data_IF_981439747037
#
_entry.id   IF_981439747037
#
_cell.length_a   1.000
_cell.length_b   1.000
_cell.length_c   1.000
_cell.angle_alpha   90.00
_cell.angle_beta   90.00
_cell.angle_gamma   90.00
#
_symmetry.space_group_name_H-M   'P 1'
#
loop_
_entity.id
_entity.type
_entity.pdbx_description
1 polymer ?
#
# COMPACT_ATOMS: atom_id res chain seq x y z
N UNK A 1 -3.73 -2.90 -46.37
CA UNK A 1 -3.09 -3.00 -45.38
C UNK A 1 -3.25 -1.59 -44.41
N UNK A 2 -3.95 -1.13 -43.37
CA UNK A 2 -4.17 -0.19 -43.28
C UNK A 2 -2.97 0.35 -42.05
N UNK A 3 -2.43 0.75 -42.18
CA UNK A 3 -1.43 1.45 -40.72
C UNK A 3 -1.59 1.63 -39.67
N UNK A 4 -0.25 1.21 -39.19
CA UNK A 4 0.33 0.54 -37.78
C UNK A 4 0.27 2.40 -37.37
N UNK A 5 0.16 3.41 -37.88
CA UNK A 5 0.54 4.57 -37.91
C UNK A 5 -0.31 5.19 -36.70
N UNK A 6 -1.44 5.03 -36.31
CA UNK A 6 -2.53 5.77 -35.36
C UNK A 6 -2.72 5.36 -33.74
N UNK A 7 -1.50 4.68 -33.26
CA UNK A 7 -1.55 4.71 -31.79
C UNK A 7 -1.01 6.44 -31.16
N UNK A 8 -1.84 7.32 -31.61
CA UNK A 8 -1.80 8.72 -30.92
C UNK A 8 -0.76 8.43 -29.71
N UNK A 9 0.22 8.61 -29.54
CA UNK A 9 0.93 9.17 -28.34
C UNK A 9 -0.04 9.94 -27.55
N UNK A 10 -0.85 9.36 -26.88
CA UNK A 10 -2.27 10.49 -25.97
C UNK A 10 -0.91 10.90 -24.98
N UNK A 11 -0.23 11.74 -24.94
CA UNK A 11 0.43 12.51 -24.05
C UNK A 11 -0.84 12.51 -23.06
N UNK A 12 -0.34 12.39 -21.58
CA UNK A 12 -1.10 12.19 -20.65
C UNK A 12 -1.10 13.95 -20.00
N UNK A 13 -2.61 13.98 -19.74
CA UNK A 13 -3.06 15.66 -19.85
C UNK A 13 -2.11 15.97 -18.42
N UNK A 14 -1.54 15.22 -17.64
CA UNK A 14 -1.02 15.36 -16.41
C UNK A 14 0.29 15.68 -16.62
N UNK A 15 0.90 15.15 -17.75
CA UNK A 15 2.61 15.47 -17.93
C UNK A 15 2.61 16.70 -18.80
N UNK A 16 1.22 17.33 -19.43
CA UNK A 16 1.22 18.08 -19.79
C UNK A 16 1.09 19.44 -19.11
N UNK A 17 0.07 19.52 -18.38
CA UNK A 17 -0.63 20.89 -17.78
C UNK A 17 -0.24 20.53 -16.27
N UNK A 18 0.67 19.74 -15.59
CA UNK A 18 0.91 19.63 -13.77
C UNK A 18 2.34 20.24 -13.46
N UNK A 19 2.87 20.91 -13.33
CA UNK A 19 4.71 21.02 -12.90
C UNK A 19 4.96 19.71 -12.93
N UNK A 20 6.07 19.31 -13.10
CA UNK A 20 6.61 18.20 -13.00
C UNK A 20 6.94 17.64 -11.52
N UNK A 21 7.70 18.73 -10.56
CA UNK A 21 8.08 18.59 -9.50
C UNK A 21 6.89 18.19 -8.81
N UNK A 22 5.15 18.61 -9.25
CA UNK A 22 4.08 18.34 -8.02
C UNK A 22 3.81 16.55 -8.43
N UNK A 23 4.09 16.46 -9.57
CA UNK A 23 3.77 15.09 -10.00
C UNK A 23 4.88 14.04 -9.52
N UNK A 24 5.70 14.73 -9.66
CA UNK A 24 7.32 13.89 -8.66
C UNK A 24 6.75 13.65 -7.18
N UNK A 25 6.54 14.48 -6.46
CA UNK A 25 6.46 14.50 -4.99
C UNK A 25 4.99 13.59 -4.93
N UNK A 26 3.99 13.81 -5.50
CA UNK A 26 2.95 12.66 -5.66
C UNK A 26 3.13 11.31 -6.15
N UNK A 27 4.20 11.04 -6.49
CA UNK A 27 4.26 9.78 -7.12
C UNK A 27 5.68 9.18 -5.72
N UNK A 28 6.38 10.14 -5.70
CA UNK A 28 7.19 10.16 -3.92
C UNK A 28 6.04 9.22 -2.83
N UNK A 29 5.16 9.50 -2.81
CA UNK A 29 3.80 9.49 -1.87
C UNK A 29 3.64 7.75 -2.28
N UNK A 30 3.25 7.96 -3.34
CA UNK A 30 2.90 6.83 -4.33
C UNK A 30 3.57 5.63 -3.62
N UNK A 31 5.14 5.25 -4.21
CA UNK A 31 6.08 4.83 -4.12
C UNK A 31 6.08 4.18 -2.59
N UNK A 32 5.79 5.07 -1.29
CA UNK A 32 5.98 4.84 -0.05
C UNK A 32 4.86 3.94 0.18
N UNK A 33 3.63 4.29 -0.27
CA UNK A 33 2.28 3.64 0.05
C UNK A 33 2.45 2.30 -0.44
N UNK A 34 3.04 2.38 -2.13
CA UNK A 34 2.59 1.01 -2.28
C UNK A 34 3.84 -0.07 -2.01
N UNK A 35 5.39 0.51 -1.30
CA UNK A 35 6.05 -0.29 -0.26
C UNK A 35 5.57 -0.91 0.85
N UNK A 36 4.40 -0.55 1.10
CA UNK A 36 3.59 -0.84 2.76
C UNK A 36 3.06 -1.61 2.68
N UNK A 37 2.56 -2.50 1.08
CA UNK A 37 1.75 -3.84 1.21
C UNK A 37 3.09 -4.86 1.00
N UNK A 38 4.22 -4.55 0.78
CA UNK A 38 5.28 -5.68 1.25
C UNK A 38 5.40 -5.62 2.88
N UNK A 39 5.41 -4.77 3.55
CA UNK A 39 5.44 -4.48 4.74
C UNK A 39 4.46 -5.72 5.77
N UNK A 40 3.36 -5.49 5.28
CA UNK A 40 2.29 -6.22 5.30
C UNK A 40 2.16 -7.49 4.74
N UNK A 41 2.39 -7.85 4.01
CA UNK A 41 2.90 -9.03 3.33
C UNK A 41 3.61 -10.04 4.36
N UNK A 42 4.73 -9.27 4.57
CA UNK A 42 5.74 -10.11 5.44
C UNK A 42 5.14 -10.48 7.34
N UNK A 43 4.34 -9.39 7.84
CA UNK A 43 3.22 -10.12 8.82
C UNK A 43 2.25 -10.85 8.37
N UNK A 44 1.63 -11.15 7.41
CA UNK A 44 0.97 -12.29 6.94
C UNK A 44 1.64 -13.52 6.64
N UNK A 45 2.49 -13.73 6.37
CA UNK A 45 3.71 -14.71 6.32
C UNK A 45 3.77 -14.98 7.37
N UNK A 46 4.23 -14.20 8.30
CA UNK A 46 5.03 -14.31 9.50
C UNK A 46 4.06 -15.05 10.68
N UNK A 47 2.78 -14.82 10.67
CA UNK A 47 1.66 -16.00 11.47
C UNK A 47 1.73 -17.09 10.99
N UNK A 48 0.98 -18.17 9.92
CA UNK A 48 1.90 -19.07 9.74
C UNK A 48 2.76 -19.98 10.06
N UNK A 49 3.88 -19.04 9.61
CA UNK A 49 5.41 -19.72 10.24
C UNK A 49 5.02 -20.13 11.45
N UNK A 50 4.95 -18.58 12.52
CA UNK A 50 5.23 -19.68 13.58
C UNK A 50 4.11 -20.48 14.40
N UNK A 51 2.58 -20.28 14.11
CA UNK A 51 1.76 -21.66 13.81
C UNK A 51 2.15 -22.65 13.84
N UNK A 52 3.10 -22.72 12.47
CA UNK A 52 3.85 -24.28 12.27
C UNK A 52 5.15 -24.51 13.07
N UNK A 53 6.10 -23.23 13.74
CA UNK A 53 6.70 -23.65 14.85
C UNK A 53 6.25 -24.34 16.05
N UNK A 54 5.54 -23.48 16.30
CA UNK A 54 4.45 -24.30 18.11
C UNK A 54 3.92 -25.50 17.58
N UNK A 55 3.38 -25.87 16.40
CA UNK A 55 2.67 -27.22 15.96
C UNK A 55 4.38 -28.49 16.11
N UNK A 56 5.44 -27.89 14.93
CA UNK A 56 6.33 -28.83 15.27
C UNK A 56 7.41 -29.23 16.38
N UNK A 57 7.75 -28.08 17.50
CA UNK A 57 8.67 -27.79 17.96
C UNK A 57 8.13 -28.05 19.76
N UNK A 58 6.38 -27.30 19.77
CA UNK A 58 5.91 -27.50 20.93
C UNK A 58 4.82 -28.78 21.58
N UNK A 59 3.90 -28.59 20.06
CA UNK A 59 2.60 -28.91 20.59
C UNK A 59 3.52 -30.71 20.57
N UNK A 60 2.79 -31.48 21.40
CA UNK A 60 2.78 -33.07 21.59
C UNK A 60 4.12 -33.24 22.48
N UNK A 61 5.13 -31.99 22.96
CA UNK A 61 6.17 -32.22 23.89
C UNK A 61 5.11 -32.07 25.54
N UNK A 62 5.64 -33.09 25.99
CA UNK A 62 5.70 -32.95 27.81
C UNK A 62 6.75 -32.09 28.69
N UNK A 63 6.07 -30.78 29.10
CA UNK A 63 6.64 -30.05 29.89
C UNK A 63 6.56 -29.75 31.06
N UNK A 64 6.96 -29.40 31.96
CA UNK A 64 7.01 -28.84 33.65
C UNK A 64 5.91 -27.54 33.44
N UNK A 65 4.79 -27.44 34.66
CA UNK A 65 4.11 -26.51 34.48
C UNK A 65 4.76 -25.06 34.75
N UNK A 66 5.84 -24.51 35.13
CA UNK A 66 6.71 -23.61 34.53
C UNK A 66 7.00 -22.79 33.86
N UNK A 67 7.50 -23.93 33.17
CA UNK A 67 8.02 -23.81 31.73
C UNK A 67 6.56 -23.81 30.39
N UNK A 68 5.99 -24.67 30.76
CA UNK A 68 4.52 -24.52 29.31
C UNK A 68 3.45 -22.87 29.64
N UNK A 69 4.08 -22.42 31.40
CA UNK A 69 3.24 -20.89 31.17
C UNK A 69 4.67 -19.94 31.11
N UNK A 70 5.71 -19.86 31.00
CA UNK A 70 6.62 -19.20 30.29
C UNK A 70 6.40 -19.28 29.11
N UNK A 71 6.29 -20.52 27.90
CA UNK A 71 5.99 -20.94 27.13
C UNK A 71 4.89 -19.99 26.39
N UNK A 72 3.64 -19.90 26.74
CA UNK A 72 2.29 -19.48 26.90
C UNK A 72 2.52 -17.83 26.82
N UNK A 73 3.40 -17.31 28.15
CA UNK A 73 3.30 -15.52 28.15
C UNK A 73 4.16 -15.65 26.89
N UNK A 74 5.28 -16.10 26.22
CA UNK A 74 6.14 -15.67 25.23
C UNK A 74 5.21 -15.55 24.00
N UNK A 75 4.65 -16.58 23.97
CA UNK A 75 3.50 -16.95 22.87
C UNK A 75 2.50 -15.61 22.45
N UNK A 76 1.70 -15.51 23.98
CA UNK A 76 0.84 -14.68 24.12
C UNK A 76 1.51 -13.08 23.45
N UNK A 77 2.57 -12.72 23.96
CA UNK A 77 3.47 -11.61 23.80
C UNK A 77 4.50 -10.60 22.30
N UNK A 78 4.53 -11.89 21.61
CA UNK A 78 4.72 -12.36 20.55
C UNK A 78 3.67 -12.09 19.51
N UNK A 79 2.26 -12.57 19.60
CA UNK A 79 1.20 -12.26 19.14
C UNK A 79 0.62 -11.03 19.41
N UNK A 80 0.81 -10.01 20.38
CA UNK A 80 0.56 -9.28 21.33
C UNK A 80 1.79 -8.01 20.29
N UNK A 81 2.47 -8.20 20.10
CA UNK A 81 3.59 -7.38 19.16
C UNK A 81 3.20 -7.37 17.86
N UNK A 82 2.89 -8.77 17.19
CA UNK A 82 2.15 -8.83 15.89
C UNK A 82 1.35 -7.75 15.54
N UNK A 83 0.24 -7.87 16.49
CA UNK A 83 -1.07 -6.99 16.05
C UNK A 83 -0.45 -5.57 16.51
N UNK A 84 0.18 -5.00 17.14
CA UNK A 84 0.33 -3.74 17.09
C UNK A 84 1.46 -3.42 16.20
N UNK A 85 2.15 -3.96 15.93
CA UNK A 85 2.89 -3.69 13.85
C UNK A 85 2.04 -3.42 13.03
N UNK A 86 1.05 -4.26 13.28
CA UNK A 86 -0.25 -4.38 12.20
C UNK A 86 -0.89 -3.34 12.16
N UNK A 87 -1.29 -2.83 13.27
CA UNK A 87 -2.13 -1.52 13.52
C UNK A 87 -1.05 -0.46 12.83
N UNK A 88 0.26 -0.58 13.55
CA UNK A 88 1.08 0.67 13.22
C UNK A 88 0.95 1.04 11.83
N UNK A 89 1.27 -0.23 10.97
CA UNK A 89 1.68 -0.14 9.33
C UNK A 89 -0.09 0.41 8.79
N UNK A 90 -1.09 0.23 8.80
CA UNK A 90 -2.38 0.29 8.83
C UNK A 90 -2.60 1.98 9.21
N UNK A 91 -2.01 2.49 9.82
CA UNK A 91 -1.91 4.02 10.40
C UNK A 91 -1.44 5.00 8.91
N UNK A 92 0.03 3.71 9.16
CA UNK A 92 1.10 4.45 8.01
C UNK A 92 0.34 4.59 6.75
N UNK A 93 -0.25 3.28 6.06
CA UNK A 93 -0.95 3.39 4.90
C UNK A 93 -2.02 4.12 4.86
N UNK A 94 -3.13 4.34 5.59
CA UNK A 94 -4.19 5.40 5.75
C UNK A 94 -3.68 6.35 5.48
N UNK A 95 -2.40 7.17 6.70
CA UNK A 95 -2.39 8.40 6.06
C UNK A 95 -2.00 8.51 4.99
N UNK A 96 -1.14 8.18 4.70
CA UNK A 96 -0.12 8.01 2.95
C UNK A 96 -1.30 8.54 1.67
N UNK A 97 -2.47 7.03 2.07
CA UNK A 97 -3.32 7.31 1.00
C UNK A 97 -4.20 8.48 0.87
N UNK A 98 -4.39 9.05 2.50
CA UNK A 98 -5.02 10.17 2.35
C UNK A 98 -4.31 11.43 1.96
N UNK A 99 -3.14 11.69 2.38
CA UNK A 99 -1.89 12.24 1.90
C UNK A 99 -2.65 12.38 0.14
N UNK A 100 -2.23 11.36 -0.06
CA UNK A 100 -1.71 11.36 -2.01
C UNK A 100 -3.30 11.80 -2.31
N UNK A 101 -4.27 11.45 -2.09
CA UNK A 101 -5.71 11.35 -2.48
C UNK A 101 -6.46 13.13 -2.55
N UNK A 102 -5.57 14.04 -1.52
CA UNK A 102 -6.01 14.97 -1.30
C UNK A 102 -5.15 15.76 -1.78
N UNK A 103 -3.49 16.03 -2.25
CA UNK A 103 -3.26 16.12 -3.18
C UNK A 103 -3.54 16.25 -4.86
N UNK A 104 -3.81 14.93 -5.38
CA UNK A 104 -4.15 14.38 -6.46
C UNK A 104 -5.46 15.16 -6.87
N UNK A 105 -6.74 15.36 -5.42
CA UNK A 105 -7.79 16.30 -5.74
C UNK A 105 -7.77 17.81 -5.86
N UNK A 106 -6.49 18.18 -5.27
CA UNK A 106 -5.61 19.51 -4.97
C UNK A 106 -5.75 20.03 -6.53
N UNK A 107 -4.86 19.38 -7.19
CA UNK A 107 -4.20 19.26 -8.12
C UNK A 107 -5.26 19.20 -9.35
N UNK A 108 -6.10 18.55 -9.59
CA UNK A 108 -7.16 18.15 -10.25
C UNK A 108 -8.27 19.64 -10.39
N UNK A 109 -8.22 20.06 -9.08
CA UNK A 109 -8.76 21.32 -9.19
C UNK A 109 -8.36 22.59 -9.65
N UNK A 110 -7.08 22.89 -9.38
CA UNK A 110 -6.17 23.60 -9.58
C UNK A 110 -5.49 23.94 -11.40
N UNK A 111 -5.50 22.74 -12.02
CA UNK A 111 -5.11 22.15 -13.24
C UNK A 111 -6.89 22.07 -14.13
N UNK A 112 -7.83 22.41 -13.62
CA UNK A 112 -9.37 21.87 -14.02
C UNK A 112 -8.87 20.57 -15.05
N UNK A 113 -8.62 19.72 -14.12
CA UNK A 113 -8.55 18.20 -14.84
C UNK A 113 -9.36 17.35 -14.39
N UNK A 114 -10.76 16.40 -14.98
CA UNK A 114 -11.66 16.14 -14.41
C UNK A 114 -10.73 14.65 -13.48
N UNK A 115 -11.46 14.54 -11.98
CA UNK A 115 -10.79 13.74 -11.31
C UNK A 115 -10.99 12.53 -11.90
N UNK A 116 -11.54 11.84 -12.50
CA UNK A 116 -11.89 10.72 -13.27
C UNK A 116 -10.53 10.29 -14.17
N UNK A 117 -10.00 11.44 -15.07
CA UNK A 117 -8.85 11.58 -16.15
C UNK A 117 -7.61 11.49 -14.91
N UNK A 118 -7.52 12.69 -14.13
CA UNK A 118 -6.69 12.27 -13.25
C UNK A 118 -6.38 10.76 -12.50
N UNK A 119 -7.53 10.24 -11.78
CA UNK A 119 -7.34 9.10 -11.11
C UNK A 119 -6.57 8.05 -12.26
N UNK A 120 -6.74 7.85 -13.36
CA UNK A 120 -6.53 7.17 -14.71
C UNK A 120 -4.90 7.07 -15.19
N UNK A 121 -4.75 8.03 -15.47
CA UNK A 121 -3.39 8.90 -16.16
C UNK A 121 -2.61 8.69 -14.80
N UNK A 122 -2.71 9.09 -13.55
CA UNK A 122 -2.21 8.87 -12.41
C UNK A 122 -1.48 7.55 -12.26
N UNK A 123 -2.81 6.81 -12.44
CA UNK A 123 -2.92 5.39 -12.03
C UNK A 123 -1.69 4.32 -13.42
N UNK A 124 -2.04 4.50 -14.42
CA UNK A 124 -1.55 4.52 -15.91
C UNK A 124 0.24 4.82 -15.34
N UNK A 125 0.55 5.94 -14.48
CA UNK A 125 2.01 6.49 -14.79
C UNK A 125 2.66 5.54 -13.09
N UNK A 126 2.07 5.81 -12.04
CA UNK A 126 2.14 5.30 -10.90
C UNK A 126 2.49 4.00 -11.01
N UNK A 127 1.56 3.16 -11.50
CA UNK A 127 1.71 1.02 -11.75
C UNK A 127 2.68 0.83 -12.57
N UNK A 128 2.97 1.66 -13.36
CA UNK A 128 3.85 1.56 -14.64
C UNK A 128 5.65 1.42 -14.11
N UNK A 129 5.81 2.93 -13.17
CA UNK A 129 6.82 2.97 -12.26
C UNK A 129 7.50 2.38 -11.10
N UNK A 130 6.25 2.02 -9.82
CA UNK A 130 6.03 1.29 -9.06
C UNK A 130 4.94 0.58 -8.60
N UNK A 131 4.45 0.21 -9.29
CA UNK A 131 3.35 -1.95 -9.52
C UNK A 131 2.47 -1.05 -8.54
N UNK A 132 1.55 -2.42 -7.69
CA UNK A 132 0.53 -1.67 -7.25
C UNK A 132 -0.45 -1.59 -7.64
N UNK A 133 -1.50 -1.46 -7.16
CA UNK A 133 -3.19 -1.35 -7.28
C UNK A 133 -3.57 -0.19 -7.62
N UNK A 134 -3.21 0.75 -7.95
CA UNK A 134 -3.02 2.38 -8.15
C UNK A 134 -3.47 3.03 -6.94
N UNK A 135 -4.33 3.83 -7.24
CA UNK A 135 -4.68 4.98 -6.55
C UNK A 135 -6.86 4.78 -6.71
N UNK A 136 -7.37 5.24 -5.89
CA UNK A 136 -9.13 5.76 -6.33
C UNK A 136 -9.20 6.91 -5.44
N UNK A 137 -9.72 7.64 -6.06
CA UNK A 137 -10.13 9.22 -6.03
C UNK A 137 -12.05 9.14 -5.51
N UNK A 138 -12.45 8.72 -4.48
CA UNK A 138 -13.46 8.95 -3.98
C UNK A 138 -14.26 10.13 -4.19
N UNK A 139 -15.01 10.73 -5.10
CA UNK A 139 -15.92 11.59 -5.73
C UNK A 139 -16.34 11.93 -4.28
N UNK A 140 -15.83 13.01 -4.08
CA UNK A 140 -16.39 13.72 -2.73
C UNK A 140 -17.64 13.79 -2.89
N UNK A 141 -18.97 13.38 -2.38
CA UNK A 141 -20.01 13.58 -2.18
C UNK A 141 -20.11 14.76 -1.70
N UNK A 142 -20.15 15.90 -1.85
CA UNK A 142 -20.66 17.69 -1.67
C UNK A 142 -21.98 17.54 -0.89
#
# INVERSE_FOLDING_TARGET
MESIENREVKTLEITEKVPNELVAEQLEIYEKYSNIEGYAMIIFVAFPVLVLIHNFLIAGRSYEYEVYETIKTIELSIVGVLIAVTLIIAMIAIRLQRQLNKSLEATAKKYAIKIEVMEKEFNILSVYLYGGRGVTLKKSRK
#
